data_IF_506947868024
#
_entry.id   IF_506947868024
#
_cell.length_a   1.000
_cell.length_b   1.000
_cell.length_c   1.000
_cell.angle_alpha   90.00
_cell.angle_beta   90.00
_cell.angle_gamma   90.00
#
_symmetry.space_group_name_H-M   'P 1'
#
loop_
_entity.id
_entity.type
_entity.pdbx_description
1 polymer ?
#
# COMPACT_ATOMS: atom_id res chain seq x y z
N UNK A 1 -16.28 7.85 4.53
CA UNK A 1 -14.67 8.76 4.92
C UNK A 1 -14.69 9.04 3.62
N UNK A 2 -13.55 10.56 3.62
CA UNK A 2 -13.27 10.82 2.45
C UNK A 2 -11.99 10.15 2.28
N UNK A 3 -12.07 8.76 1.66
CA UNK A 3 -11.24 7.87 0.74
C UNK A 3 -10.36 8.58 -0.41
N UNK A 4 -8.64 8.74 0.30
CA UNK A 4 -7.69 8.63 -0.57
C UNK A 4 -6.83 7.78 -1.47
N UNK A 5 -7.10 8.08 -2.72
CA UNK A 5 -6.48 7.14 -3.59
C UNK A 5 -4.60 7.64 -3.67
N UNK A 6 -3.98 6.04 -3.22
CA UNK A 6 -3.03 5.72 -3.65
C UNK A 6 -2.94 5.43 -5.35
N UNK A 7 -2.06 6.54 -5.95
CA UNK A 7 -1.51 5.98 -7.13
C UNK A 7 0.01 6.07 -7.44
N UNK A 8 0.73 4.58 -7.54
CA UNK A 8 2.16 4.37 -7.71
C UNK A 8 2.51 3.44 -9.03
N UNK A 9 3.66 3.92 -9.75
CA UNK A 9 3.87 3.64 -10.27
C UNK A 9 4.71 2.36 -10.59
N UNK A 10 4.68 1.34 -11.26
CA UNK A 10 4.75 -0.24 -10.95
C UNK A 10 5.42 -0.68 -12.31
N UNK A 11 6.87 -1.54 -12.78
CA UNK A 11 6.95 -2.66 -13.44
C UNK A 11 5.59 -3.22 -13.60
N UNK A 12 5.77 -4.04 -14.99
CA UNK A 12 4.53 -5.38 -15.11
C UNK A 12 5.07 -6.13 -14.21
N UNK A 13 6.13 -6.54 -14.57
CA UNK A 13 6.51 -7.76 -13.46
C UNK A 13 6.27 -7.35 -12.15
N UNK A 14 6.24 -6.48 -11.48
CA UNK A 14 5.86 -6.20 -10.43
C UNK A 14 4.29 -6.03 -10.47
N UNK A 15 3.78 -5.84 -10.93
CA UNK A 15 1.95 -5.68 -10.92
C UNK A 15 1.61 -7.07 -10.90
N UNK A 16 2.02 -8.13 -11.97
CA UNK A 16 1.68 -9.38 -11.92
C UNK A 16 2.14 -9.98 -10.83
N UNK A 17 2.67 -9.90 -10.23
CA UNK A 17 3.25 -10.63 -9.34
C UNK A 17 2.43 -10.07 -7.65
N UNK A 18 2.18 -8.96 -7.78
CA UNK A 18 0.73 -8.19 -6.62
C UNK A 18 -0.63 -9.11 -6.99
N UNK A 19 -0.95 -8.88 -8.09
CA UNK A 19 -1.91 -9.83 -8.84
C UNK A 19 -1.99 -11.09 -8.16
N UNK A 20 -1.25 -12.07 -8.89
CA UNK A 20 -1.17 -13.68 -8.77
C UNK A 20 -1.19 -13.49 -6.96
N UNK A 21 -0.10 -12.99 -6.04
CA UNK A 21 -0.35 -13.24 -4.54
C UNK A 21 -1.95 -13.18 -4.54
N UNK A 22 -2.09 -11.92 -5.08
CA UNK A 22 -3.64 -11.85 -3.75
C UNK A 22 -4.85 -13.02 -4.47
N UNK A 23 -4.54 -13.49 -5.65
CA UNK A 23 -5.18 -14.46 -5.80
C UNK A 23 -5.22 -15.76 -5.11
N UNK A 24 -3.85 -15.85 -4.71
CA UNK A 24 -3.28 -17.11 -4.06
C UNK A 24 -3.84 -17.00 -2.83
N UNK A 25 -4.02 -15.93 -2.17
CA UNK A 25 -4.51 -15.77 -0.73
C UNK A 25 -5.58 -15.26 -0.75
N UNK A 26 -6.39 -15.36 -1.63
CA UNK A 26 -7.82 -15.09 -1.71
C UNK A 26 -8.34 -13.62 -1.12
N UNK A 27 -7.49 -12.79 -1.20
CA UNK A 27 -7.56 -11.15 -1.33
C UNK A 27 -7.50 -10.12 -1.83
N UNK A 28 -7.61 -9.31 -1.18
CA UNK A 28 -7.93 -7.72 -2.57
C UNK A 28 -6.33 -7.61 -2.50
N UNK A 29 -6.18 -7.02 -3.53
CA UNK A 29 -4.94 -5.94 -3.72
C UNK A 29 -4.91 -5.38 -2.91
N UNK A 30 -5.51 -4.12 -2.63
CA UNK A 30 -5.85 -3.46 -1.44
C UNK A 30 -5.75 -3.86 0.02
N UNK A 31 -6.67 -4.83 0.43
CA UNK A 31 -6.08 -5.51 1.72
C UNK A 31 -4.54 -5.78 1.76
N UNK A 32 -3.92 -6.36 1.14
CA UNK A 32 -2.56 -6.69 1.18
C UNK A 32 -1.53 -5.51 1.48
N UNK A 33 -1.82 -4.31 0.63
CA UNK A 33 -0.98 -2.69 0.99
C UNK A 33 -1.56 -2.27 2.00
N UNK A 34 -2.88 -2.19 2.56
CA UNK A 34 -3.60 -1.70 3.74
C UNK A 34 -2.37 -2.63 5.12
N UNK A 35 -2.77 -3.77 5.05
CA UNK A 35 -1.32 -5.01 5.86
C UNK A 35 -0.15 -4.36 5.90
N UNK A 36 0.42 -4.09 4.93
CA UNK A 36 1.59 -4.14 4.75
C UNK A 36 2.07 -2.54 5.25
N UNK A 37 1.28 -1.82 4.64
CA UNK A 37 0.86 -0.44 5.33
C UNK A 37 1.18 0.10 7.26
N UNK A 38 0.31 -0.81 7.72
CA UNK A 38 0.30 -0.87 8.58
C UNK A 38 1.31 -2.01 9.78
N UNK A 39 1.86 -2.03 8.61
CA UNK A 39 2.69 -3.18 9.42
C UNK A 39 4.64 -1.96 9.33
N UNK A 40 4.34 -1.12 8.33
CA UNK A 40 5.39 -0.13 8.40
C UNK A 40 5.72 0.61 9.58
N UNK A 41 6.93 0.96 10.25
CA UNK A 41 7.29 1.88 11.23
C UNK A 41 6.79 3.22 11.66
N UNK A 42 6.51 3.86 12.44
CA UNK A 42 5.80 4.74 12.15
C UNK A 42 6.58 6.44 11.87
N UNK A 43 6.53 7.08 11.30
CA UNK A 43 7.26 7.89 10.39
C UNK A 43 8.15 8.59 11.64
N UNK A 44 9.27 8.61 11.47
CA UNK A 44 10.39 9.38 12.60
C UNK A 44 9.75 10.90 12.57
N UNK A 45 8.79 11.66 12.68
CA UNK A 45 8.32 12.63 13.17
C UNK A 45 9.38 13.30 12.64
N UNK A 46 9.82 14.04 10.75
CA UNK A 46 10.96 15.58 11.19
C UNK A 46 9.77 16.01 11.21
N UNK A 47 10.08 16.97 12.19
CA UNK A 47 9.49 18.18 12.37
C UNK A 47 9.24 18.95 11.02
N UNK A 48 8.14 18.91 10.67
CA UNK A 48 6.98 20.14 10.05
C UNK A 48 6.14 20.27 10.20
N UNK A 49 5.58 21.19 11.71
CA UNK A 49 4.86 22.38 11.69
C UNK A 49 4.92 22.89 10.06
N UNK A 50 3.45 22.81 9.80
CA UNK A 50 2.30 23.86 10.12
C UNK A 50 1.03 23.49 8.81
N UNK A 51 0.19 24.24 9.36
CA UNK A 51 -0.86 24.75 10.01
C UNK A 51 -2.15 23.74 10.17
#
# INVERSE_FOLDING_TARGET
MKNKRLNFRLTERRYNKIVLLSAELDRTISSLIDEWIDSLPEPKKSTMTEP
#
